data_IF_783127153777
#
_entry.id   IF_783127153777
#
_cell.length_a   1.000
_cell.length_b   1.000
_cell.length_c   1.000
_cell.angle_alpha   90.00
_cell.angle_beta   90.00
_cell.angle_gamma   90.00
#
_symmetry.space_group_name_H-M   'P 1'
#
loop_
_entity.id
_entity.type
_entity.pdbx_description
1 polymer ?
#
# COMPACT_ATOMS: atom_id res chain seq x y z
N UNK A 1 -19.98 -2.43 36.04
CA UNK A 1 -19.52 -1.88 35.08
C UNK A 1 -17.93 -1.99 34.50
N UNK A 2 -17.82 -2.65 34.89
CA UNK A 2 -16.28 -3.75 34.00
C UNK A 2 -16.13 -4.33 32.86
N UNK A 3 -17.88 -5.13 32.76
CA UNK A 3 -16.77 -6.23 32.32
C UNK A 3 -17.65 -6.10 30.66
N UNK A 4 -18.96 -4.92 30.27
CA UNK A 4 -19.12 -4.23 29.09
C UNK A 4 -17.31 -3.86 28.45
N UNK A 5 -16.77 -3.56 28.86
CA UNK A 5 -15.45 -2.76 28.74
C UNK A 5 -14.25 -3.87 27.89
N UNK A 6 -14.35 -4.54 28.59
CA UNK A 6 -13.11 -5.98 28.30
C UNK A 6 -14.29 -6.61 26.76
N UNK A 7 -15.33 -6.93 26.80
CA UNK A 7 -15.68 -7.38 25.68
C UNK A 7 -15.93 -6.44 24.27
N UNK A 8 -15.91 -5.41 24.52
CA UNK A 8 -16.06 -4.12 23.13
C UNK A 8 -14.47 -4.29 22.87
N UNK A 9 -13.26 -4.06 23.80
CA UNK A 9 -11.92 -4.30 23.72
C UNK A 9 -11.68 -5.11 23.12
N UNK A 10 -11.93 -6.31 23.25
CA UNK A 10 -11.61 -7.75 22.25
C UNK A 10 -12.27 -7.66 20.72
N UNK A 11 -13.01 -7.09 20.67
CA UNK A 11 -13.47 -7.56 19.28
C UNK A 11 -13.26 -6.30 18.53
N UNK A 12 -12.91 -4.90 19.29
CA UNK A 12 -12.09 -3.85 18.11
C UNK A 12 -10.81 -4.27 17.94
N UNK A 13 -9.79 -4.96 18.62
CA UNK A 13 -8.74 -5.37 18.47
C UNK A 13 -9.14 -7.06 17.51
N UNK A 14 -9.66 -7.73 17.36
CA UNK A 14 -9.98 -8.78 16.72
C UNK A 14 -9.89 -8.10 15.10
N UNK A 15 -11.40 -6.88 15.46
CA UNK A 15 -11.20 -6.42 13.98
C UNK A 15 -10.32 -5.62 13.40
N UNK A 16 -9.48 -5.30 14.42
CA UNK A 16 -8.11 -5.00 13.70
C UNK A 16 -6.94 -5.59 13.14
N UNK A 17 -6.57 -6.64 14.17
CA UNK A 17 -5.65 -7.73 13.47
C UNK A 17 -5.96 -8.44 12.47
N UNK A 18 -7.51 -8.70 11.95
CA UNK A 18 -8.61 -9.24 10.91
C UNK A 18 -7.93 -8.31 9.43
N UNK A 19 -7.99 -6.80 9.94
CA UNK A 19 -8.46 -6.01 9.12
C UNK A 19 -6.88 -5.90 8.42
N UNK A 20 -5.33 -6.12 9.45
CA UNK A 20 -4.23 -6.29 8.91
C UNK A 20 -3.56 -7.21 8.30
N UNK A 21 -4.33 -8.60 8.41
CA UNK A 21 -3.72 -9.92 7.17
C UNK A 21 -4.91 -9.69 6.29
N UNK A 22 -4.86 -8.49 5.24
CA UNK A 22 -4.62 -8.94 3.64
C UNK A 22 -3.53 -8.69 3.04
N UNK A 23 -2.86 -9.56 2.55
CA UNK A 23 -1.49 -9.54 1.80
C UNK A 23 -2.04 -8.81 0.45
N UNK A 24 -2.03 -6.88 0.92
CA UNK A 24 -2.52 -6.78 -0.35
C UNK A 24 -1.26 -6.79 -1.42
N UNK A 25 -1.72 -7.63 -3.18
CA UNK A 25 -0.18 -7.39 -3.99
C UNK A 25 -0.59 -6.37 -4.66
N UNK A 26 0.36 -5.55 -5.04
CA UNK A 26 0.11 -4.25 -5.64
C UNK A 26 1.17 -4.31 -6.70
N UNK A 27 0.70 -4.60 -7.85
CA UNK A 27 2.12 -4.76 -9.50
C UNK A 27 2.28 -3.12 -9.78
N UNK A 28 3.51 -3.67 -9.94
CA UNK A 28 3.91 -1.61 -9.88
C UNK A 28 4.52 -1.78 -11.13
N UNK A 29 4.10 -1.25 -12.19
CA UNK A 29 4.93 -0.65 -13.52
C UNK A 29 6.29 0.34 -13.47
N UNK A 30 7.51 0.17 -14.27
CA UNK A 30 8.09 1.25 -14.15
C UNK A 30 8.88 1.15 -15.55
N UNK A 31 8.94 2.72 -16.10
CA UNK A 31 9.12 2.59 -17.29
C UNK A 31 10.15 4.09 -16.92
N UNK A 32 11.30 3.50 -17.45
CA UNK A 32 12.53 4.32 -16.82
C UNK A 32 13.36 5.14 -18.00
N UNK A 33 13.81 6.14 -18.21
CA UNK A 33 13.94 7.06 -18.95
C UNK A 33 15.36 7.92 -18.74
N UNK A 34 15.95 8.14 -18.99
CA UNK A 34 17.48 9.33 -18.93
C UNK A 34 16.73 10.04 -17.46
N UNK A 35 15.99 10.57 -17.50
CA UNK A 35 15.91 11.42 -16.98
C UNK A 35 14.80 11.43 -15.19
N UNK A 36 13.44 10.70 -16.01
CA UNK A 36 12.52 10.39 -15.34
C UNK A 36 12.38 8.91 -15.24
N UNK A 37 11.54 8.51 -14.05
CA UNK A 37 10.94 7.33 -14.10
C UNK A 37 9.21 7.37 -14.07
N UNK A 38 8.32 6.91 -14.72
CA UNK A 38 6.99 6.40 -15.19
C UNK A 38 6.16 5.56 -14.01
N UNK A 39 5.69 6.21 -13.39
CA UNK A 39 4.96 4.58 -12.46
C UNK A 39 3.32 4.49 -12.55
N UNK A 40 3.30 2.83 -12.91
CA UNK A 40 2.00 2.71 -12.68
C UNK A 40 1.85 1.48 -11.81
N UNK A 41 0.59 1.56 -11.10
CA UNK A 41 0.27 0.44 -10.22
C UNK A 41 -1.41 -0.20 -10.27
N UNK A 42 -0.92 -1.37 -10.71
CA UNK A 42 -2.25 -2.29 -10.67
C UNK A 42 -2.31 -2.67 -9.17
N UNK A 43 -3.97 -3.41 -8.97
CA UNK A 43 -4.02 -3.89 -7.86
C UNK A 43 -4.21 -5.47 -8.33
N UNK A 44 -4.84 -6.20 -7.52
CA UNK A 44 -4.55 -7.79 -7.67
C UNK A 44 -5.88 -8.07 -8.72
N UNK A 45 -6.40 -8.62 -9.75
CA UNK A 45 -6.76 -9.04 -10.48
C UNK A 45 -6.62 -8.46 -11.97
N UNK A 46 -7.84 -8.62 -12.84
CA UNK A 46 -7.14 -8.15 -14.14
C UNK A 46 -7.63 -6.24 -14.71
N UNK A 47 -7.91 -5.68 -13.31
CA UNK A 47 -8.03 -4.36 -13.54
C UNK A 47 -6.90 -3.64 -14.50
N UNK A 48 -7.26 -2.49 -15.09
CA UNK A 48 -6.10 -1.42 -15.92
C UNK A 48 -5.16 -0.89 -14.88
N UNK A 49 -4.02 -1.06 -14.85
CA UNK A 49 -3.22 -0.39 -14.38
C UNK A 49 -3.40 1.23 -14.09
N UNK A 50 -3.63 1.79 -13.15
CA UNK A 50 -3.37 3.14 -12.62
C UNK A 50 -2.27 3.83 -12.92
N UNK A 51 -2.18 5.16 -13.66
CA UNK A 51 -0.89 5.68 -14.04
C UNK A 51 -1.05 6.97 -12.33
N UNK A 52 0.20 6.59 -11.69
CA UNK A 52 0.89 7.51 -10.75
C UNK A 52 0.97 8.88 -10.39
N UNK A 53 2.25 8.33 -11.45
CA UNK A 53 2.83 9.80 -11.79
C UNK A 53 4.43 9.61 -12.16
N UNK A 54 4.95 10.47 -12.50
CA UNK A 54 6.63 10.30 -12.52
C UNK A 54 7.41 10.54 -11.30
N UNK A 55 8.72 10.43 -11.67
CA UNK A 55 9.71 10.60 -10.32
C UNK A 55 10.65 10.82 -11.01
N UNK A 56 12.12 11.44 -10.66
CA UNK A 56 12.99 11.46 -11.17
C UNK A 56 13.99 9.98 -10.87
N UNK A 57 14.67 10.34 -11.88
CA UNK A 57 15.82 8.82 -12.12
C UNK A 57 16.68 8.39 -11.09
N UNK A 58 16.07 8.94 -9.78
CA UNK A 58 17.13 8.63 -8.56
C UNK A 58 17.05 7.74 -7.96
N UNK A 59 17.74 7.11 -7.10
CA UNK A 59 17.74 5.61 -5.94
C UNK A 59 16.81 6.27 -5.03
N UNK A 60 16.88 7.54 -4.61
CA UNK A 60 15.99 7.88 -3.79
C UNK A 60 14.85 8.37 -3.71
N UNK A 61 14.15 8.24 -5.23
CA UNK A 61 12.46 8.82 -5.51
C UNK A 61 12.11 7.58 -5.53
N UNK A 62 12.73 6.27 -6.05
CA UNK A 62 12.09 5.09 -5.65
C UNK A 62 12.36 5.02 -4.58
N UNK A 63 13.12 4.97 -3.42
CA UNK A 63 13.27 4.38 -1.94
C UNK A 63 12.16 5.30 -1.27
N UNK A 64 11.58 6.27 -1.78
CA UNK A 64 10.60 7.35 -1.41
C UNK A 64 9.12 6.78 -2.02
N UNK A 65 9.33 6.23 -3.01
CA UNK A 65 8.05 5.49 -3.65
C UNK A 65 7.72 4.11 -2.87
N UNK A 66 8.44 3.42 -3.03
CA UNK A 66 8.20 2.54 -1.68
C UNK A 66 7.72 2.36 -0.84
N UNK A 67 8.08 3.18 -0.23
CA UNK A 67 8.00 3.27 1.71
C UNK A 67 6.72 3.87 1.26
N UNK A 68 5.77 4.71 0.50
CA UNK A 68 4.83 4.79 0.06
C UNK A 68 3.42 3.85 -0.26
N UNK A 69 3.74 2.79 -0.93
CA UNK A 69 3.07 1.73 -1.15
C UNK A 69 3.13 0.70 0.09
N UNK A 70 4.70 0.34 0.26
CA UNK A 70 4.23 -0.40 1.41
C UNK A 70 3.82 0.08 2.68
N UNK A 71 3.10 1.45 3.28
CA UNK A 71 2.56 1.71 4.29
C UNK A 71 0.87 0.87 4.10
N UNK A 72 0.48 0.02 4.74
CA UNK A 72 -0.74 -0.10 4.89
C UNK A 72 -1.68 1.10 5.00
N UNK A 73 -3.29 1.18 4.08
CA UNK A 73 -4.19 2.38 3.95
C UNK A 73 -4.83 2.09 5.53
#
# INVERSE_FOLDING_TARGET
>A
MFTVKIHSQIRATLRKELVIMQDTIKYVGLDVSKEKIAVAIAEEGRAEPRYWGLIPHTPEAVKKLMKKLGRPE
#
